data_IF_972768344734
#
_entry.id   IF_972768344734
#
_cell.length_a   1.000
_cell.length_b   1.000
_cell.length_c   1.000
_cell.angle_alpha   90.00
_cell.angle_beta   90.00
_cell.angle_gamma   90.00
#
_symmetry.space_group_name_H-M   'P 1'
#
loop_
_entity.id
_entity.type
_entity.pdbx_description
1 polymer ?
#
# COMPACT_ATOMS: atom_id res chain seq x y z
N UNK A 1 26.83 12.67 22.11
CA UNK A 1 24.67 12.62 22.43
C UNK A 1 24.92 12.06 21.71
N UNK A 2 23.48 10.71 22.05
CA UNK A 2 23.53 9.28 21.78
C UNK A 2 23.13 9.53 20.16
N UNK A 3 23.89 8.01 19.71
CA UNK A 3 23.42 7.21 18.32
C UNK A 3 21.85 6.51 18.66
N UNK A 4 20.64 6.91 18.31
CA UNK A 4 19.24 6.23 18.64
C UNK A 4 19.38 4.97 17.90
N UNK A 5 18.94 3.93 18.08
CA UNK A 5 19.10 2.69 17.67
C UNK A 5 18.71 2.76 16.14
N UNK A 6 18.89 2.23 14.80
CA UNK A 6 18.29 2.02 13.63
C UNK A 6 16.55 1.51 14.15
N UNK A 7 15.74 2.12 13.74
CA UNK A 7 14.90 1.52 12.97
C UNK A 7 14.99 0.66 12.05
N UNK A 8 14.80 -0.37 12.49
CA UNK A 8 15.43 -1.54 11.28
C UNK A 8 14.19 -1.07 9.87
N UNK A 9 14.91 -0.60 8.94
CA UNK A 9 14.45 -0.83 7.41
C UNK A 9 14.03 -1.74 7.53
N UNK A 10 12.66 -1.95 6.82
CA UNK A 10 11.86 -3.41 6.58
C UNK A 10 12.48 -4.36 5.46
N UNK A 11 12.94 -5.37 6.02
CA UNK A 11 13.55 -6.13 4.93
C UNK A 11 13.20 -6.22 3.53
N UNK A 12 13.96 -5.87 2.69
CA UNK A 12 13.18 -5.76 1.10
C UNK A 12 12.85 -6.84 0.69
N UNK A 13 13.30 -8.23 0.98
CA UNK A 13 12.10 -9.47 0.59
C UNK A 13 10.74 -9.39 2.12
N UNK A 14 10.94 -9.04 2.74
CA UNK A 14 9.20 -8.45 3.43
C UNK A 14 8.61 -7.68 2.95
N UNK A 15 9.39 -6.09 2.57
CA UNK A 15 8.42 -5.49 1.45
C UNK A 15 7.84 -5.94 0.19
N UNK A 16 8.78 -6.23 0.06
CA UNK A 16 8.28 -7.26 -1.93
C UNK A 16 7.18 -8.14 -1.22
N UNK A 17 7.58 -9.08 -0.46
CA UNK A 17 6.05 -9.60 0.14
C UNK A 17 4.85 -9.57 0.29
N UNK A 18 4.84 -8.29 1.05
CA UNK A 18 3.69 -6.92 1.62
C UNK A 18 2.87 -6.86 0.52
N UNK A 19 4.19 -5.60 -0.79
CA UNK A 19 3.51 -5.56 -1.52
C UNK A 19 3.06 -6.45 -2.36
N UNK A 20 3.55 -7.63 -2.96
CA UNK A 20 3.26 -8.65 -4.16
C UNK A 20 1.38 -9.22 -3.69
N UNK A 21 1.35 -9.42 -2.01
CA UNK A 21 0.13 -9.68 -1.25
C UNK A 21 -0.84 -8.89 -1.41
N UNK A 22 -0.54 -7.31 -1.14
CA UNK A 22 -1.30 -6.14 -1.68
C UNK A 22 -1.96 -5.96 -2.20
N UNK A 23 -1.09 -5.87 -3.20
CA UNK A 23 -0.85 -4.96 -5.04
C UNK A 23 -1.90 -6.06 -6.22
N UNK A 24 -1.49 -7.36 -5.58
CA UNK A 24 -2.55 -8.22 -5.92
C UNK A 24 -4.23 -8.07 -6.52
N UNK A 25 -4.89 -7.43 -5.34
CA UNK A 25 -5.92 -6.85 -5.32
C UNK A 25 -6.36 -5.51 -5.65
N UNK A 26 -4.92 -4.84 -5.48
CA UNK A 26 -4.96 -3.28 -5.15
C UNK A 26 -5.31 -2.38 -6.81
N UNK A 27 -4.47 -3.58 -7.69
CA UNK A 27 -4.79 -3.30 -8.98
C UNK A 27 -5.92 -3.71 -9.76
N UNK A 28 -6.46 -3.89 -9.17
CA UNK A 28 -8.07 -4.27 -10.09
C UNK A 28 -8.85 -3.08 -9.52
N UNK A 29 -9.79 -2.93 -10.60
CA UNK A 29 -10.83 -2.28 -11.05
C UNK A 29 -11.51 -1.83 -9.89
N UNK A 30 -11.54 -0.67 -9.28
CA UNK A 30 -12.74 0.44 -8.67
C UNK A 30 -12.19 -0.46 -6.92
N UNK A 31 -11.04 -0.90 -6.97
CA UNK A 31 -10.52 -0.97 -5.81
C UNK A 31 -9.74 0.36 -5.28
N UNK A 32 -9.62 0.69 -4.43
CA UNK A 32 -8.58 2.06 -3.80
C UNK A 32 -8.44 1.70 -2.10
N UNK A 33 -7.39 2.64 -1.56
CA UNK A 33 -6.98 1.83 -0.66
C UNK A 33 -7.06 2.92 0.20
N UNK A 34 -7.80 3.30 1.65
CA UNK A 34 -8.28 4.01 2.90
C UNK A 34 -7.81 3.80 4.02
N UNK A 35 -7.53 4.22 5.31
CA UNK A 35 -6.82 4.30 6.25
C UNK A 35 -8.67 3.48 6.93
N UNK A 36 -7.87 2.41 7.92
CA UNK A 36 -8.81 1.89 8.88
C UNK A 36 -8.73 2.28 9.97
N UNK A 37 -10.09 1.97 11.55
CA UNK A 37 -10.23 2.86 12.29
C UNK A 37 -9.17 2.01 13.13
N UNK A 38 -8.34 0.87 12.59
CA UNK A 38 -7.65 -0.02 13.26
C UNK A 38 -5.43 0.42 13.11
N UNK A 39 -5.78 2.15 12.52
CA UNK A 39 -4.59 2.44 12.32
C UNK A 39 -3.75 1.92 11.20
N UNK A 40 -4.24 1.06 10.55
CA UNK A 40 -3.89 -0.23 9.02
C UNK A 40 -4.51 0.70 7.66
N UNK A 41 -3.85 0.30 6.71
CA UNK A 41 -4.78 0.88 5.16
C UNK A 41 -4.85 -0.28 4.95
N UNK A 42 -6.76 -0.18 4.51
CA UNK A 42 -7.60 -1.22 3.87
C UNK A 42 -7.70 -1.13 2.11
N UNK A 43 -7.76 -2.60 1.32
CA UNK A 43 -8.49 -2.34 0.36
C UNK A 43 -9.92 -2.57 0.14
N UNK A 44 -10.76 -1.32 -0.45
CA UNK A 44 -12.12 -1.43 -0.12
C UNK A 44 -13.14 -1.24 -1.83
N UNK A 45 -13.90 -1.56 -1.80
CA UNK A 45 -14.42 -1.49 -3.08
C UNK A 45 -15.42 -0.12 -2.86
N UNK A 46 -16.01 0.28 -4.10
CA UNK A 46 -16.52 1.05 -3.89
C UNK A 46 -18.29 1.27 -2.99
N UNK A 47 -18.72 0.25 -2.42
CA UNK A 47 -19.72 -0.26 -1.64
C UNK A 47 -19.36 -0.98 -0.81
N UNK A 48 -18.35 -1.26 -0.77
CA UNK A 48 -18.02 -2.62 0.58
C UNK A 48 -17.05 -1.76 1.98
N UNK A 49 -17.78 -2.45 2.56
CA UNK A 49 -17.41 -1.51 4.14
C UNK A 49 -16.53 -2.82 5.01
N UNK A 50 -15.87 -3.92 4.50
CA UNK A 50 -14.69 -4.79 4.74
C UNK A 50 -13.41 -4.49 3.95
N UNK A 51 -12.47 -4.31 4.43
CA UNK A 51 -11.24 -4.58 3.30
C UNK A 51 -10.80 -5.82 3.12
N UNK A 52 -10.88 -5.65 1.85
CA UNK A 52 -10.51 -7.18 0.93
C UNK A 52 -8.57 -7.55 1.17
N UNK A 53 -8.19 -6.87 1.76
CA UNK A 53 -6.56 -6.91 2.52
C UNK A 53 -6.31 -5.66 3.14
N UNK A 54 -5.52 -5.83 4.20
CA UNK A 54 -4.79 -4.78 5.12
C UNK A 54 -3.56 -4.92 5.04
N UNK A 55 -2.91 -3.53 5.08
CA UNK A 55 -1.60 -3.14 5.45
C UNK A 55 -0.99 -2.74 6.39
N UNK A 56 0.23 -2.65 7.22
CA UNK A 56 0.55 -1.92 8.60
C UNK A 56 0.75 -0.69 8.03
N UNK A 57 0.68 0.34 8.50
CA UNK A 57 1.16 1.67 8.62
C UNK A 57 2.63 2.03 8.00
N UNK A 58 3.52 1.28 8.79
CA UNK A 58 4.99 1.20 8.39
C UNK A 58 5.41 0.72 7.24
N UNK A 59 4.74 -0.30 6.91
CA UNK A 59 4.57 -0.72 5.24
C UNK A 59 4.05 0.25 4.06
N UNK A 60 3.01 0.80 4.71
CA UNK A 60 2.42 1.35 3.89
C UNK A 60 3.48 3.01 3.54
N UNK A 61 3.61 3.77 4.47
CA UNK A 61 4.39 4.53 4.96
C UNK A 61 6.12 4.43 3.53
N UNK A 62 6.47 3.48 3.77
CA UNK A 62 7.29 3.27 2.42
C UNK A 62 6.50 2.97 1.08
N UNK A 63 5.33 2.57 0.99
CA UNK A 63 4.92 2.79 -0.65
C UNK A 63 4.56 4.33 -0.71
N UNK A 64 4.12 5.00 0.21
CA UNK A 64 3.90 6.36 0.06
C UNK A 64 5.26 6.68 -0.27
N UNK A 65 6.56 6.77 0.05
CA UNK A 65 7.88 7.43 0.43
C UNK A 65 8.11 7.22 -1.08
N UNK A 66 8.03 6.13 -1.94
CA UNK A 66 8.37 5.30 -2.75
C UNK A 66 7.86 5.55 -4.25
N UNK A 67 6.71 6.47 -4.07
CA UNK A 67 5.90 6.83 -5.11
C UNK A 67 5.04 5.44 -5.71
N UNK A 68 4.72 4.60 -5.00
CA UNK A 68 4.12 3.27 -5.46
C UNK A 68 2.59 3.44 -5.61
N UNK A 69 2.01 4.81 -5.28
CA UNK A 69 0.83 4.55 -4.62
C UNK A 69 0.16 6.50 -4.86
N UNK A 70 -0.69 7.11 -5.51
CA UNK A 70 -1.27 8.00 -5.46
C UNK A 70 -2.57 8.77 -5.09
N UNK A 71 -2.89 9.51 -4.94
CA UNK A 71 -4.32 10.48 -4.05
C UNK A 71 -4.74 10.01 -5.27
N UNK A 72 -6.34 9.20 -5.35
CA UNK A 72 -7.55 9.34 -5.81
C UNK A 72 -8.11 10.77 -6.01
N UNK A 73 -8.32 11.72 -7.55
CA UNK A 73 -8.85 12.60 -7.73
C UNK A 73 -10.01 12.84 -7.75
N UNK A 74 -10.75 13.77 -6.81
CA UNK A 74 -11.88 13.68 -7.03
C UNK A 74 -13.04 13.22 -6.16
N UNK A 75 -12.16 12.76 -4.86
CA UNK A 75 -12.39 11.94 -3.79
C UNK A 75 -12.64 12.41 -2.24
N UNK A 76 -14.37 12.68 -2.34
CA UNK A 76 -15.00 13.41 -0.76
C UNK A 76 -13.50 12.93 0.95
N UNK A 77 -13.05 11.74 0.37
CA UNK A 77 -11.92 11.29 1.48
C UNK A 77 -10.46 10.96 0.91
N UNK A 78 -10.09 10.94 1.70
CA UNK A 78 -8.21 10.06 1.29
C UNK A 78 -8.37 8.87 1.07
N UNK A 79 -8.32 8.93 -0.29
CA UNK A 79 -8.22 7.87 -1.05
C UNK A 79 -7.41 7.55 -2.12
N UNK A 80 -6.83 6.51 -2.34
CA UNK A 80 -5.54 5.98 -2.69
C UNK A 80 -5.76 4.93 -4.11
N UNK A 81 -4.96 4.59 -4.90
CA UNK A 81 -4.72 4.07 -6.10
C UNK A 81 -3.46 3.66 -6.42
N UNK A 82 -3.07 2.48 -6.61
CA UNK A 82 -1.66 2.06 -6.95
C UNK A 82 -1.47 2.85 -8.39
N UNK A 83 -0.16 3.57 -8.37
CA UNK A 83 0.31 4.55 -9.31
C UNK A 83 1.12 3.58 -10.70
N UNK A 84 1.20 4.29 -11.10
CA UNK A 84 1.90 3.46 -12.43
C UNK A 84 3.48 3.12 -11.94
N UNK A 85 4.09 3.65 -10.83
CA UNK A 85 5.00 3.07 -10.22
C UNK A 85 4.92 1.28 -9.38
N UNK A 86 3.67 1.66 -8.80
CA UNK A 86 3.81 0.73 -8.13
C UNK A 86 2.83 -0.67 -8.53
N UNK A 87 2.79 -0.33 -9.76
CA UNK A 87 1.77 -0.84 -11.13
C UNK A 87 3.10 -1.97 -11.45
N UNK A 88 3.81 -1.67 -11.82
CA UNK A 88 5.73 -1.47 -12.79
C UNK A 88 6.19 -2.49 -11.69
N UNK A 89 6.00 -2.14 -10.09
CA UNK A 89 7.04 -3.22 -9.88
C UNK A 89 6.22 -4.30 -9.15
N UNK A 90 4.76 -4.40 -8.73
CA UNK A 90 3.83 -5.28 -8.72
C UNK A 90 4.25 -6.31 -10.15
N UNK A 91 4.25 -5.89 -10.76
CA UNK A 91 4.55 -7.09 -12.43
C UNK A 91 5.51 -7.42 -12.07
N UNK A 92 6.81 -6.84 -11.94
CA UNK A 92 7.83 -7.57 -11.93
C UNK A 92 8.36 -8.29 -10.63
N UNK A 93 7.64 -8.23 -9.69
CA UNK A 93 7.62 -9.60 -8.81
C UNK A 93 6.89 -10.61 -8.62
N UNK A 94 5.84 -9.94 -9.87
CA UNK A 94 4.77 -10.98 -10.26
C UNK A 94 5.72 -12.20 -11.43
N UNK A 95 6.25 -11.68 -12.33
CA UNK A 95 7.59 -12.40 -13.51
C UNK A 95 8.12 -13.00 -13.38
N UNK A 96 9.30 -12.78 -11.79
CA UNK A 96 10.00 -13.37 -11.23
C UNK A 96 9.88 -14.59 -10.77
#
# INVERSE_FOLDING_TARGET
MMAGPGKGRLGEKQFEREVRRFFRRFVEPEVHAAATAEGRVGLFLKAGKRPLATMEAPVWAVCVERDLVERAEGAAEERWRASDAGRALYRRLTSA
#
